data_IF_180828471848
#
_entry.id   IF_180828471848
#
_cell.length_a   1.000
_cell.length_b   1.000
_cell.length_c   1.000
_cell.angle_alpha   90.00
_cell.angle_beta   90.00
_cell.angle_gamma   90.00
#
_symmetry.space_group_name_H-M   'P 1'
#
loop_
_entity.id
_entity.type
_entity.pdbx_description
1 polymer ?
#
# COMPACT_ATOMS: atom_id res chain seq x y z
N UNK A 1 35.56 -76.70 12.68
CA UNK A 1 34.76 -77.51 12.01
C UNK A 1 33.83 -76.25 11.97
N UNK A 2 32.96 -76.38 10.90
CA UNK A 2 32.08 -75.15 10.20
C UNK A 2 30.91 -74.10 11.13
N UNK A 3 30.61 -72.75 11.00
CA UNK A 3 29.45 -72.83 11.01
C UNK A 3 29.57 -71.08 10.08
N UNK A 4 28.68 -71.18 9.07
CA UNK A 4 28.51 -69.69 8.17
C UNK A 4 27.65 -68.68 8.96
N UNK A 5 28.20 -67.36 8.15
CA UNK A 5 27.24 -66.96 8.87
C UNK A 5 27.20 -65.30 7.57
N UNK A 6 26.21 -65.75 6.40
CA UNK A 6 25.76 -64.47 5.34
C UNK A 6 24.15 -64.13 6.22
N UNK A 7 24.88 -62.81 6.26
CA UNK A 7 23.87 -61.59 6.29
C UNK A 7 24.25 -60.30 5.42
N UNK A 8 23.65 -60.09 5.02
CA UNK A 8 22.25 -58.98 4.47
C UNK A 8 22.45 -57.62 4.22
N UNK A 9 22.46 -57.13 3.36
CA UNK A 9 22.30 -55.56 3.11
C UNK A 9 21.16 -54.93 3.74
N UNK A 10 20.85 -54.28 5.33
CA UNK A 10 19.85 -53.48 5.05
C UNK A 10 19.69 -51.95 4.12
N UNK A 11 18.82 -52.05 3.90
CA UNK A 11 18.58 -50.85 2.99
C UNK A 11 17.62 -50.08 3.81
N UNK A 12 18.28 -48.79 4.09
CA UNK A 12 17.50 -47.96 5.17
C UNK A 12 16.78 -46.89 4.29
N UNK A 13 15.51 -47.09 4.45
CA UNK A 13 14.71 -45.74 3.72
C UNK A 13 14.31 -44.77 4.57
N UNK A 14 15.40 -44.11 3.65
CA UNK A 14 15.28 -42.41 3.45
C UNK A 14 14.34 -41.76 4.13
N UNK A 15 13.54 -41.29 4.82
CA UNK A 15 12.81 -41.03 6.05
C UNK A 15 12.60 -38.73 5.04
N UNK A 16 11.64 -38.92 3.89
CA UNK A 16 12.06 -37.49 3.82
C UNK A 16 9.96 -37.38 3.97
N UNK A 17 10.60 -36.19 5.40
CA UNK A 17 9.56 -35.14 5.90
C UNK A 17 9.28 -34.54 5.13
N UNK A 18 7.97 -35.03 4.60
CA UNK A 18 6.76 -33.74 4.02
C UNK A 18 6.66 -33.26 5.13
N UNK A 19 6.89 -31.91 5.25
CA UNK A 19 6.54 -30.79 5.50
C UNK A 19 5.46 -29.59 5.27
N UNK A 20 4.41 -29.93 5.48
CA UNK A 20 3.42 -29.35 5.32
C UNK A 20 3.47 -27.93 4.90
N UNK A 21 3.85 -27.41 3.58
CA UNK A 21 4.19 -26.08 2.88
C UNK A 21 2.59 -25.49 3.22
N UNK A 22 2.31 -24.64 4.61
CA UNK A 22 1.42 -23.42 4.86
C UNK A 22 0.95 -22.78 3.38
N UNK A 23 0.24 -22.93 3.06
CA UNK A 23 -0.16 -22.01 1.85
C UNK A 23 -0.28 -20.76 2.64
N UNK A 24 0.61 -20.18 2.50
CA UNK A 24 0.77 -18.35 2.89
C UNK A 24 -0.82 -17.78 1.75
N UNK A 25 -2.04 -18.05 2.34
CA UNK A 25 -3.30 -17.28 1.68
C UNK A 25 -2.73 -15.85 2.23
N UNK A 26 -2.12 -14.99 0.80
CA UNK A 26 -1.96 -13.70 0.91
C UNK A 26 -3.58 -13.49 1.06
N UNK A 27 -3.48 -12.53 2.03
CA UNK A 27 -4.88 -11.82 2.69
C UNK A 27 -4.66 -10.81 1.74
N UNK A 28 -5.83 -10.88 0.68
CA UNK A 28 -5.78 -10.13 -0.49
C UNK A 28 -6.85 -8.86 0.38
N UNK A 29 -5.69 -7.48 0.17
CA UNK A 29 -5.88 -6.27 0.61
C UNK A 29 -6.88 -5.86 0.07
N UNK A 30 -8.36 -5.64 0.49
CA UNK A 30 -9.30 -5.05 -0.20
C UNK A 30 -9.07 -3.74 -1.12
N UNK A 31 -8.81 -4.17 -2.28
CA UNK A 31 -9.11 -3.32 -3.30
C UNK A 31 -9.85 -2.47 -3.03
N UNK A 32 -8.92 -1.02 -3.18
CA UNK A 32 -9.63 0.13 -3.25
C UNK A 32 -10.96 0.34 -4.11
N UNK A 33 -11.99 0.70 -3.92
CA UNK A 33 -13.31 0.62 -4.99
C UNK A 33 -12.70 1.62 -6.58
N UNK A 34 -12.88 0.85 -7.57
CA UNK A 34 -12.54 1.37 -8.45
C UNK A 34 -13.70 3.06 -8.91
N UNK A 35 -13.42 4.23 -8.60
CA UNK A 35 -14.30 5.17 -8.96
C UNK A 35 -14.43 5.01 -10.36
N UNK A 36 -15.56 5.28 -10.26
CA UNK A 36 -16.09 5.86 -12.14
C UNK A 36 -16.41 7.16 -12.26
N UNK A 37 -16.36 7.08 -13.77
CA UNK A 37 -16.29 8.70 -13.98
C UNK A 37 -16.80 9.76 -13.15
N UNK A 38 -18.05 9.25 -12.91
CA UNK A 38 -19.58 10.07 -12.54
C UNK A 38 -18.93 10.48 -10.81
N UNK A 39 -18.05 9.58 -10.49
CA UNK A 39 -18.17 9.93 -8.90
C UNK A 39 -16.50 10.20 -8.41
N UNK A 40 -16.10 11.24 -9.83
CA UNK A 40 -14.99 11.73 -9.66
C UNK A 40 -15.17 13.06 -9.26
N UNK A 41 -14.71 13.20 -8.27
CA UNK A 41 -14.70 14.99 -7.74
C UNK A 41 -13.77 15.54 -8.62
N UNK A 42 -13.32 16.86 -8.90
CA UNK A 42 -12.11 17.80 -9.60
C UNK A 42 -12.68 18.85 -9.12
N UNK A 43 -11.81 19.72 -7.90
CA UNK A 43 -11.57 20.73 -7.05
C UNK A 43 -10.79 22.06 -7.82
N UNK A 44 -10.95 22.99 -8.10
CA UNK A 44 -10.16 23.96 -8.51
C UNK A 44 -9.94 25.00 -7.36
N UNK A 45 -9.15 24.79 -6.64
CA UNK A 45 -8.67 25.62 -4.92
C UNK A 45 -7.04 26.75 -5.37
N UNK A 46 -7.90 27.78 -5.05
CA UNK A 46 -6.87 28.73 -4.90
C UNK A 46 -5.75 28.33 -4.04
N UNK A 47 -5.01 28.00 -3.74
CA UNK A 47 -4.21 28.39 -2.59
C UNK A 47 -3.48 29.22 -1.88
N UNK A 48 -3.53 29.70 -0.79
CA UNK A 48 -3.27 30.91 -0.18
C UNK A 48 -1.76 30.54 -0.40
N UNK A 49 -0.91 31.94 -0.21
CA UNK A 49 0.62 32.19 0.40
C UNK A 49 0.81 31.23 1.69
N UNK A 50 1.75 30.22 1.89
CA UNK A 50 2.42 29.81 3.00
C UNK A 50 1.99 28.78 3.58
N UNK A 51 0.86 27.62 3.00
CA UNK A 51 0.22 26.49 2.79
C UNK A 51 1.17 25.94 2.44
N UNK A 52 1.09 25.03 3.22
CA UNK A 52 1.72 23.13 2.24
C UNK A 52 0.59 22.65 1.54
N UNK A 53 0.81 22.21 0.55
CA UNK A 53 0.68 21.28 -0.61
C UNK A 53 -0.13 19.61 0.17
N UNK A 54 -0.39 19.68 1.28
CA UNK A 54 -0.72 18.19 1.95
C UNK A 54 -1.60 18.64 2.87
N UNK A 55 -2.50 16.78 3.24
CA UNK A 55 -3.51 17.50 4.04
C UNK A 55 -2.96 16.68 5.25
N UNK A 56 -1.53 16.06 5.05
CA UNK A 56 -0.99 15.83 6.96
C UNK A 56 -0.39 16.44 7.54
N UNK A 57 -0.98 16.82 8.91
CA UNK A 57 -0.52 18.07 9.88
C UNK A 57 0.54 18.22 9.80
N UNK A 58 1.15 19.11 10.07
CA UNK A 58 2.85 19.63 10.19
C UNK A 58 2.98 20.82 11.57
N UNK A 59 3.57 20.79 12.60
CA UNK A 59 3.70 21.56 13.19
C UNK A 59 3.86 23.03 13.16
N UNK A 60 2.96 23.64 13.43
CA UNK A 60 2.97 25.25 13.24
C UNK A 60 3.09 25.43 11.93
N UNK A 61 2.36 24.66 10.59
CA UNK A 61 1.50 25.34 9.45
C UNK A 61 0.64 24.69 8.79
N UNK A 62 0.00 25.52 8.17
CA UNK A 62 -0.97 25.73 7.58
C UNK A 62 -1.32 24.53 6.66
N UNK A 63 -2.27 23.83 6.52
CA UNK A 63 -2.40 22.29 4.97
C UNK A 63 -3.65 22.67 4.80
N UNK A 64 -3.47 21.82 3.46
CA UNK A 64 -4.88 21.79 2.31
C UNK A 64 -5.91 22.02 3.51
N UNK A 65 -5.95 20.84 4.40
CA UNK A 65 -6.94 20.46 5.55
C UNK A 65 -7.87 21.72 6.18
N UNK A 66 -7.17 22.78 6.29
CA UNK A 66 -7.81 23.68 6.86
C UNK A 66 -8.38 24.31 6.31
N UNK A 67 -8.62 24.05 4.42
CA UNK A 67 -8.85 25.26 3.75
C UNK A 67 -10.47 24.67 2.59
N UNK A 68 -10.42 23.28 3.36
CA UNK A 68 -10.96 22.52 2.22
C UNK A 68 -11.67 21.42 3.27
N UNK A 69 -13.52 21.51 3.45
CA UNK A 69 -14.35 20.76 4.13
C UNK A 69 -14.39 18.89 3.23
N UNK A 70 -13.58 18.99 2.09
CA UNK A 70 -14.03 17.83 0.99
C UNK A 70 -12.95 16.97 1.55
N UNK A 71 -14.04 15.47 1.78
CA UNK A 71 -13.04 14.13 2.21
C UNK A 71 -12.28 13.91 1.37
N UNK A 72 -10.99 13.37 1.56
CA UNK A 72 -10.26 12.02 0.41
C UNK A 72 -10.47 12.55 -0.96
N UNK A 73 -10.01 13.95 -0.76
CA UNK A 73 -9.61 14.37 -1.89
C UNK A 73 -7.40 14.88 -1.56
N UNK A 74 -7.28 15.07 -2.86
CA UNK A 74 -5.81 14.87 -3.33
C UNK A 74 -5.17 15.77 -3.93
N UNK A 75 -3.95 16.30 -3.73
CA UNK A 75 -3.57 17.66 -4.74
C UNK A 75 -2.83 17.09 -5.93
N UNK A 76 -3.37 17.16 -6.82
CA UNK A 76 -2.61 16.83 -8.47
C UNK A 76 -1.32 17.53 -8.84
N UNK A 77 -0.24 17.38 -8.31
CA UNK A 77 0.86 17.81 -8.23
C UNK A 77 1.23 19.04 -7.41
N UNK A 78 2.26 19.85 -7.14
CA UNK A 78 2.55 20.55 -6.16
C UNK A 78 2.91 22.13 -6.56
N UNK A 79 2.21 22.77 -5.40
CA UNK A 79 2.62 24.33 -5.30
C UNK A 79 3.45 24.70 -4.05
N UNK A 80 4.65 25.33 -4.34
CA UNK A 80 5.68 25.36 -3.16
C UNK A 80 4.78 26.00 -2.01
N UNK A 81 5.82 25.84 -1.11
CA UNK A 81 4.75 26.83 0.32
C UNK A 81 4.53 28.25 0.32
N UNK A 82 5.82 28.68 -0.39
CA UNK A 82 5.76 30.07 -1.22
C UNK A 82 5.53 30.83 -1.84
N UNK A 83 4.39 29.80 -2.63
CA UNK A 83 4.16 29.99 -4.06
C UNK A 83 2.53 30.00 -3.04
N UNK A 84 1.80 30.79 -4.71
CA UNK A 84 -0.09 30.75 -4.46
C UNK A 84 -0.81 30.97 -5.52
N UNK A 85 -1.90 30.24 -5.61
CA UNK A 85 -2.47 30.19 -7.07
C UNK A 85 -3.38 29.19 -7.41
N UNK A 86 -3.60 28.70 -8.42
CA UNK A 86 -4.17 27.86 -9.02
C UNK A 86 -3.73 26.26 -8.71
N UNK A 87 -4.58 25.47 -7.46
CA UNK A 87 -4.20 24.13 -7.28
C UNK A 87 -5.50 23.34 -7.93
N UNK A 88 -5.04 21.86 -8.37
CA UNK A 88 -6.01 21.03 -8.91
C UNK A 88 -6.45 19.84 -7.08
N UNK A 89 -7.07 19.91 -7.22
CA UNK A 89 -7.46 18.72 -6.08
C UNK A 89 -8.60 17.50 -6.57
N UNK A 90 -8.25 16.79 -6.23
CA UNK A 90 -8.74 15.27 -6.65
C UNK A 90 -9.30 13.87 -5.99
N UNK A 91 -10.61 13.08 -5.70
CA UNK A 91 -10.49 11.88 -5.43
C UNK A 91 -9.85 10.43 -6.15
N UNK A 92 -9.99 11.08 -7.46
CA UNK A 92 -9.46 9.78 -8.62
C UNK A 92 -8.07 10.04 -8.46
N UNK A 93 -7.05 9.04 -8.02
CA UNK A 93 -5.98 8.66 -7.79
C UNK A 93 -4.94 7.79 -8.75
N UNK A 94 -6.11 7.46 -9.44
CA UNK A 94 -5.61 6.06 -10.53
C UNK A 94 -5.74 6.30 -11.78
#
# INVERSE_FOLDING_TARGET
MMFKAKFNQKNTPRSATNKPHLQNRAKKRPLKPLLSFEDTVVVLFNKPFDVLTQFTYEQGRQTLKDFTPIPQIYPVGRLDRDSEGLLLLTNNVH
#
